data_IF_827514191524
#
_entry.id   IF_827514191524
#
_cell.length_a   1.000
_cell.length_b   1.000
_cell.length_c   1.000
_cell.angle_alpha   90.00
_cell.angle_beta   90.00
_cell.angle_gamma   90.00
#
_symmetry.space_group_name_H-M   'P 1'
#
loop_
_entity.id
_entity.type
_entity.pdbx_description
1 polymer ?
#
# COMPACT_ATOMS: atom_id res chain seq x y z
N UNK A 1 19.59 -6.11 3.63
CA UNK A 1 19.31 -5.06 3.64
C UNK A 1 17.67 -4.92 3.20
N UNK A 2 17.05 -4.43 3.91
CA UNK A 2 15.59 -4.58 3.14
C UNK A 2 15.59 -3.33 2.68
N UNK A 3 15.14 -3.02 1.47
CA UNK A 3 15.04 -2.14 0.59
C UNK A 3 13.42 -1.67 1.06
N UNK A 4 13.66 -0.50 1.53
CA UNK A 4 12.57 -0.23 1.97
C UNK A 4 11.60 0.81 0.85
N UNK A 5 10.83 0.06 0.54
CA UNK A 5 10.35 0.67 -0.54
C UNK A 5 9.11 1.97 0.45
N UNK A 6 9.67 3.26 0.00
CA UNK A 6 8.48 4.17 0.33
C UNK A 6 6.71 3.88 0.55
N UNK A 7 6.55 3.73 1.68
CA UNK A 7 4.78 3.87 1.49
C UNK A 7 3.87 4.43 0.67
N UNK A 8 4.23 5.69 0.39
CA UNK A 8 4.13 6.28 -0.84
C UNK A 8 3.97 5.89 -2.62
N UNK A 9 4.96 5.22 -2.90
CA UNK A 9 5.19 3.99 -4.08
C UNK A 9 4.54 2.63 -3.85
N UNK A 10 4.37 2.48 -2.87
CA UNK A 10 3.63 1.11 -2.59
C UNK A 10 2.11 1.31 -2.97
N UNK A 11 1.53 2.80 -2.15
CA UNK A 11 0.23 3.37 -2.28
C UNK A 11 -0.33 3.17 -4.02
N UNK A 12 0.97 4.08 -4.47
CA UNK A 12 0.99 4.52 -5.63
C UNK A 12 0.16 3.41 -6.98
N UNK A 13 1.14 2.22 -6.74
CA UNK A 13 1.62 0.99 -7.20
C UNK A 13 0.47 0.27 -7.16
N UNK A 14 -0.31 0.07 -6.26
CA UNK A 14 -1.56 -0.70 -5.27
C UNK A 14 -2.25 -0.20 -5.98
N UNK A 15 -2.70 1.26 -6.02
CA UNK A 15 -3.80 1.90 -7.39
C UNK A 15 -3.79 1.41 -8.28
N UNK A 16 -3.08 1.46 -8.98
CA UNK A 16 -3.10 0.74 -10.81
C UNK A 16 -3.30 -0.09 -10.59
N UNK A 17 -2.59 -1.15 -9.75
CA UNK A 17 -3.39 -2.28 -9.66
C UNK A 17 -4.27 -3.01 -9.14
N UNK A 18 -5.15 -1.86 -8.38
CA UNK A 18 -6.59 -2.04 -8.15
C UNK A 18 -7.07 -1.13 -9.53
N UNK A 19 -7.17 -0.87 -10.48
CA UNK A 19 -7.73 -0.20 -11.54
C UNK A 19 -7.45 -0.78 -12.60
N UNK A 20 -7.39 -2.24 -12.70
CA UNK A 20 -6.78 -3.65 -13.17
C UNK A 20 -5.47 -3.49 -14.33
N UNK A 21 -4.57 -2.65 -14.06
CA UNK A 21 -3.38 -2.64 -14.75
C UNK A 21 -2.40 -3.94 -14.51
N UNK A 22 -2.37 -4.06 -15.88
CA UNK A 22 -1.44 -5.23 -15.72
C UNK A 22 -0.06 -5.03 -14.91
N UNK A 23 0.32 -6.14 -13.79
CA UNK A 23 1.41 -6.64 -12.83
C UNK A 23 2.78 -6.06 -13.81
N UNK A 24 2.69 -6.79 -15.29
CA UNK A 24 4.11 -6.94 -15.88
C UNK A 24 3.84 -5.44 -16.66
N UNK A 25 3.15 -4.47 -16.79
CA UNK A 25 3.43 -3.16 -17.43
C UNK A 25 4.00 -2.30 -15.93
N UNK A 26 3.23 -2.42 -15.17
CA UNK A 26 3.97 -2.14 -13.95
C UNK A 26 5.46 -2.35 -13.21
N UNK A 27 5.74 -3.70 -13.48
CA UNK A 27 6.84 -3.79 -12.94
C UNK A 27 7.51 -3.29 -13.90
N UNK A 28 7.57 -3.38 -15.31
CA UNK A 28 8.87 -2.67 -16.42
C UNK A 28 9.05 -0.87 -15.80
N UNK A 29 7.70 -0.63 -16.12
CA UNK A 29 7.34 0.95 -15.43
C UNK A 29 8.44 1.19 -14.12
N UNK A 30 8.23 0.21 -12.79
CA UNK A 30 8.72 0.82 -11.44
C UNK A 30 10.36 0.00 -11.61
N UNK A 31 10.01 -0.86 -12.67
CA UNK A 31 11.29 -1.77 -12.00
C UNK A 31 11.51 -3.04 -11.07
N UNK A 32 9.88 -3.09 -10.47
CA UNK A 32 9.68 -4.06 -9.15
C UNK A 32 9.62 -5.53 -9.75
N UNK A 33 10.42 -6.24 -9.43
CA UNK A 33 9.62 -7.34 -9.65
C UNK A 33 8.12 -7.85 -9.51
N UNK A 34 7.71 -8.88 -10.35
CA UNK A 34 6.42 -8.84 -10.65
C UNK A 34 5.85 -9.64 -9.15
N UNK A 35 6.66 -9.99 -8.83
CA UNK A 35 6.37 -11.15 -7.57
C UNK A 35 6.33 -10.22 -6.44
N UNK A 36 7.13 -9.35 -6.18
CA UNK A 36 6.84 -8.01 -4.89
C UNK A 36 5.41 -7.46 -5.07
N UNK A 37 4.76 -7.39 -6.49
CA UNK A 37 3.65 -6.32 -6.52
C UNK A 37 2.73 -7.22 -6.67
N UNK A 38 3.01 -8.56 -7.23
CA UNK A 38 1.79 -9.91 -6.33
C UNK A 38 1.78 -9.95 -5.48
N UNK A 39 2.51 -9.61 -4.19
CA UNK A 39 2.66 -9.76 -3.06
C UNK A 39 1.77 -8.40 -2.52
N UNK A 40 2.11 -7.21 -2.51
CA UNK A 40 1.04 -5.94 -2.76
C UNK A 40 -0.14 -5.87 -2.92
N UNK A 41 -0.54 -6.59 -3.70
CA UNK A 41 -1.90 -6.53 -4.48
C UNK A 41 -3.07 -7.36 -3.52
N UNK A 42 -2.10 -8.70 -2.97
CA UNK A 42 -2.75 -9.34 -1.37
C UNK A 42 -2.65 -8.62 -0.53
N UNK A 43 -1.60 -7.88 -0.09
CA UNK A 43 -1.70 -7.02 1.17
C UNK A 43 -2.96 -6.16 1.23
N UNK A 44 -2.98 -5.40 -0.14
CA UNK A 44 -3.71 -4.29 -0.24
C UNK A 44 -5.42 -4.62 0.16
N UNK A 45 -5.42 -5.81 0.19
CA UNK A 45 -6.76 -6.84 -0.24
C UNK A 45 -7.16 -6.63 1.14
N UNK A 46 -6.28 -7.29 2.05
CA UNK A 46 -6.16 -7.46 3.98
C UNK A 46 -5.73 -5.85 4.70
N UNK A 47 -5.41 -5.21 4.02
CA UNK A 47 -5.38 -3.71 4.44
C UNK A 47 -6.55 -2.96 4.78
N UNK A 48 -7.12 -3.16 3.80
CA UNK A 48 -9.01 -2.72 3.71
C UNK A 48 -9.82 -3.08 4.68
N UNK A 49 -9.67 -4.58 4.76
CA UNK A 49 -10.51 -5.10 6.24
C UNK A 49 -9.97 -4.48 7.40
N UNK A 50 -8.89 -4.15 7.46
CA UNK A 50 -8.06 -3.34 8.69
C UNK A 50 -8.19 -2.05 8.93
N UNK A 51 -8.24 -1.63 7.74
CA UNK A 51 -8.36 -0.37 8.04
C UNK A 51 -9.94 0.27 8.34
N UNK A 52 -10.72 -0.40 7.64
CA UNK A 52 -12.45 -0.44 8.62
C UNK A 52 -12.63 -0.52 10.00
N UNK A 53 -11.78 -1.77 10.61
CA UNK A 53 -12.00 -1.55 12.10
C UNK A 53 -11.38 -0.86 13.02
N UNK A 54 -10.58 -0.60 11.94
CA UNK A 54 -9.51 0.61 13.22
C UNK A 54 -9.41 2.15 13.41
N UNK A 55 -10.78 2.51 12.54
CA UNK A 55 -11.31 3.32 12.66
C UNK A 55 -11.66 4.30 14.08
N UNK A 56 -11.56 3.65 15.14
CA UNK A 56 -12.04 4.28 16.89
C UNK A 56 -10.45 4.75 17.04
N UNK A 57 -10.32 5.19 16.62
CA UNK A 57 -8.65 6.54 17.29
C UNK A 57 -9.13 7.85 17.16
N UNK A 58 -9.23 7.90 18.42
CA UNK A 58 -9.35 9.08 19.28
C UNK A 58 -8.08 10.29 18.48
N UNK A 59 -8.65 11.44 18.36
CA UNK A 59 -7.39 12.49 18.39
C UNK A 59 -7.39 13.07 19.60
N UNK A 60 -5.54 12.56 19.89
CA UNK A 60 -5.15 13.35 21.03
C UNK A 60 -5.39 14.88 20.60
N UNK A 61 -6.54 15.05 21.11
CA UNK A 61 -6.09 16.79 21.57
C UNK A 61 -5.69 16.26 23.14
N UNK A 62 -4.24 17.31 22.51
CA UNK A 62 -3.89 17.72 23.57
C UNK A 62 -3.85 18.60 23.98
N UNK A 63 -4.63 18.87 25.35
CA UNK A 63 -4.72 20.73 25.93
C UNK A 63 -3.33 20.67 26.90
N UNK A 64 -2.70 21.51 25.78
CA UNK A 64 -1.51 22.19 26.62
C UNK A 64 -1.95 23.65 28.08
N UNK A 65 -2.00 23.22 28.84
CA UNK A 65 -2.12 24.15 30.00
C UNK A 65 -1.74 23.34 31.40
#
# INVERSE_FOLDING_TARGET
MPRQYSSSIRRQIVSRLRSGEPVAAVAEETGICQATLFRWKRQALIDVDHAHRNSSGVPAESPHL
#
